data_IF_306160905048
#
_entry.id   IF_306160905048
#
_cell.length_a   1.000
_cell.length_b   1.000
_cell.length_c   1.000
_cell.angle_alpha   90.00
_cell.angle_beta   90.00
_cell.angle_gamma   90.00
#
_symmetry.space_group_name_H-M   'P 1'
#
loop_
_entity.id
_entity.type
_entity.pdbx_description
1 polymer ?
#
# COMPACT_ATOMS: atom_id res chain seq x y z
N UNK A 1 -3.26 14.04 7.06
CA UNK A 1 -3.54 12.49 7.91
C UNK A 1 -3.41 11.34 7.29
N UNK A 2 -3.49 10.88 6.03
CA UNK A 2 -3.20 9.58 5.88
C UNK A 2 -1.46 9.64 6.24
N UNK A 3 -0.57 10.11 5.61
CA UNK A 3 0.84 10.34 5.98
C UNK A 3 1.35 9.52 7.47
N UNK A 4 0.74 10.72 8.14
CA UNK A 4 0.57 10.59 9.87
C UNK A 4 0.50 8.93 10.41
N UNK A 5 -0.91 8.25 9.92
CA UNK A 5 -1.41 6.87 9.99
C UNK A 5 -0.86 5.86 9.16
N UNK A 6 0.08 6.34 8.29
CA UNK A 6 0.67 5.01 7.43
C UNK A 6 2.00 5.31 8.40
N UNK A 7 2.57 6.37 8.73
CA UNK A 7 4.24 6.43 9.41
C UNK A 7 4.20 5.64 10.72
N UNK A 8 2.76 5.80 11.36
CA UNK A 8 2.73 5.32 12.63
C UNK A 8 2.29 3.76 12.63
N UNK A 9 1.70 3.42 11.44
CA UNK A 9 1.38 1.57 11.31
C UNK A 9 3.06 1.05 10.70
N UNK A 10 3.92 2.30 10.35
CA UNK A 10 5.40 1.57 9.90
C UNK A 10 5.84 1.80 10.94
N UNK A 11 5.64 2.06 11.87
CA UNK A 11 6.85 2.57 13.03
C UNK A 11 7.99 3.52 12.63
N UNK A 12 7.77 3.93 11.62
CA UNK A 12 8.60 5.42 10.90
C UNK A 12 8.19 6.93 11.86
N UNK A 13 9.13 6.51 13.17
CA UNK A 13 8.98 7.84 13.85
C UNK A 13 9.72 8.99 13.20
N UNK A 14 11.06 8.91 12.65
CA UNK A 14 11.41 10.11 11.90
C UNK A 14 10.35 10.70 10.98
N UNK A 15 10.17 9.87 9.67
CA UNK A 15 9.03 10.29 8.69
C UNK A 15 7.50 10.64 9.63
N UNK A 16 7.31 10.60 10.74
CA UNK A 16 6.24 10.66 11.40
C UNK A 16 5.86 12.17 11.79
N UNK A 17 7.21 12.42 12.17
CA UNK A 17 7.42 13.94 13.01
C UNK A 17 7.23 14.58 11.94
N UNK A 18 7.85 14.34 11.02
CA UNK A 18 7.51 15.70 9.50
C UNK A 18 6.13 15.45 9.21
N UNK A 19 5.74 14.45 9.09
CA UNK A 19 3.92 14.30 8.36
C UNK A 19 3.09 15.21 9.45
N UNK A 20 3.59 15.14 11.24
CA UNK A 20 2.74 15.95 12.06
C UNK A 20 3.12 17.42 11.97
N UNK A 21 3.87 18.01 11.78
CA UNK A 21 4.63 19.21 11.61
C UNK A 21 3.87 19.76 10.65
N UNK A 22 4.08 19.39 9.38
CA UNK A 22 3.46 19.67 7.91
C UNK A 22 2.25 19.60 8.57
N UNK A 23 1.52 18.30 8.80
CA UNK A 23 -0.28 18.26 8.60
C UNK A 23 -0.82 19.34 9.52
N UNK A 24 -0.25 20.21 11.14
CA UNK A 24 -0.75 20.53 11.71
C UNK A 24 -0.60 22.16 10.52
N UNK A 25 0.64 22.27 10.18
CA UNK A 25 0.67 23.92 9.02
C UNK A 25 -0.60 23.35 8.24
N UNK A 26 -0.86 22.47 7.60
CA UNK A 26 -2.02 22.50 6.47
C UNK A 26 -3.54 22.34 7.24
N UNK A 27 -3.42 22.67 8.67
CA UNK A 27 -4.58 23.41 9.27
C UNK A 27 -5.21 21.86 10.12
N UNK A 28 -4.57 20.81 10.25
CA UNK A 28 -4.86 19.29 11.63
C UNK A 28 -4.79 20.12 13.23
N UNK A 29 -6.02 20.12 13.53
CA UNK A 29 -5.58 20.12 15.10
C UNK A 29 -4.95 19.17 15.70
N UNK A 30 -4.36 19.79 17.17
CA UNK A 30 -3.95 18.64 17.92
C UNK A 30 -4.65 17.68 18.08
N UNK A 31 -5.87 18.05 18.07
CA UNK A 31 -6.95 16.89 19.13
C UNK A 31 -7.58 15.90 17.78
N UNK A 32 -7.36 16.48 16.32
CA UNK A 32 -7.35 15.59 15.30
C UNK A 32 -6.18 14.68 15.35
N UNK A 33 -5.12 14.64 15.49
CA UNK A 33 -3.74 13.91 15.24
C UNK A 33 -4.24 12.83 16.44
N UNK A 34 -4.07 13.73 17.97
CA UNK A 34 -4.29 12.64 19.33
C UNK A 34 -5.11 11.52 18.72
N UNK A 35 -6.34 12.31 18.42
CA UNK A 35 -7.53 11.08 18.10
C UNK A 35 -7.06 9.86 17.17
N UNK A 36 -6.68 10.36 15.93
CA UNK A 36 -5.80 9.49 14.99
C UNK A 36 -4.89 8.28 15.10
N UNK A 37 -3.78 8.97 16.18
CA UNK A 37 -2.82 8.18 16.51
C UNK A 37 -3.44 7.31 17.85
N UNK A 38 -4.23 7.86 18.18
CA UNK A 38 -4.95 6.70 19.72
C UNK A 38 -5.78 5.54 18.96
N UNK A 39 -6.93 5.90 18.04
CA UNK A 39 -7.29 5.07 17.42
C UNK A 39 -6.50 3.68 17.02
N UNK A 40 -5.05 4.26 16.19
CA UNK A 40 -4.98 3.22 15.28
C UNK A 40 -4.07 1.81 16.31
N UNK A 41 -3.92 2.15 17.51
CA UNK A 41 -3.75 0.69 18.65
C UNK A 41 -4.13 -0.82 18.37
N UNK A 42 -6.07 -0.32 17.90
CA UNK A 42 -6.57 -1.40 17.33
C UNK A 42 -5.99 -2.16 16.07
N UNK A 43 -5.45 -1.33 15.05
CA UNK A 43 -4.69 -1.93 14.42
C UNK A 43 -3.35 -2.12 14.51
N UNK A 44 -2.59 -1.35 15.01
CA UNK A 44 -0.97 -1.33 15.00
C UNK A 44 -0.41 -1.32 16.34
N UNK A 45 -1.31 -2.26 17.41
CA UNK A 45 -0.40 -2.24 18.87
C UNK A 45 -0.40 -0.91 19.57
N UNK A 46 -1.00 -1.40 21.11
CA UNK A 46 -0.43 -0.04 22.16
C UNK A 46 1.22 0.62 22.06
N UNK A 47 2.11 -0.66 21.26
CA UNK A 47 3.61 0.19 21.44
C UNK A 47 3.49 1.23 20.80
N UNK A 48 3.13 0.40 19.18
CA UNK A 48 3.22 1.74 18.51
C UNK A 48 2.55 2.99 18.50
N UNK A 49 0.90 3.27 18.85
CA UNK A 49 0.20 3.93 19.65
C UNK A 49 0.79 5.19 20.23
N UNK A 50 1.48 4.47 21.54
CA UNK A 50 1.75 5.38 22.62
C UNK A 50 3.46 5.75 22.03
N UNK A 51 4.31 4.87 21.27
CA UNK A 51 5.32 5.93 20.85
C UNK A 51 4.77 6.90 19.68
N UNK A 52 4.08 6.80 18.96
CA UNK A 52 3.39 7.86 17.89
C UNK A 52 2.53 8.64 19.28
N UNK A 53 2.05 8.59 19.46
CA UNK A 53 1.62 10.22 21.13
C UNK A 53 3.04 10.82 21.61
N UNK A 54 4.04 9.87 22.03
CA UNK A 54 5.35 10.41 22.63
C UNK A 54 6.17 11.41 20.61
N UNK A 55 5.89 10.91 20.10
CA UNK A 55 6.53 11.81 18.87
C UNK A 55 5.15 12.90 18.39
N UNK A 56 4.50 12.96 18.73
CA UNK A 56 3.49 14.23 18.52
C UNK A 56 3.62 15.27 19.79
N UNK A 57 4.18 14.42 21.51
CA UNK A 57 3.94 15.31 22.19
C UNK A 57 5.68 16.08 21.84
N UNK A 58 6.11 15.67 21.34
CA UNK A 58 7.53 16.39 20.83
C UNK A 58 7.83 17.21 20.04
N UNK A 59 7.17 17.33 18.99
CA UNK A 59 6.38 18.09 17.75
C UNK A 59 5.65 19.39 18.53
N UNK A 60 5.07 19.16 19.36
CA UNK A 60 4.69 20.47 19.75
C UNK A 60 5.13 20.78 21.19
N UNK A 61 6.35 20.35 21.62
CA UNK A 61 7.27 21.00 22.21
C UNK A 61 8.22 21.80 21.48
N UNK A 62 8.91 21.28 20.10
CA UNK A 62 9.09 22.02 18.94
C UNK A 62 8.86 23.26 18.60
N UNK A 63 7.66 22.63 18.09
CA UNK A 63 7.03 24.26 17.43
C UNK A 63 6.65 24.99 18.77
N UNK A 64 6.61 24.91 19.56
CA UNK A 64 6.38 26.04 21.42
C UNK A 64 7.50 26.72 20.66
N UNK A 65 8.65 26.16 21.07
CA UNK A 65 10.26 26.92 20.92
C UNK A 65 10.45 27.54 19.55
N UNK A 66 9.66 26.93 18.76
CA UNK A 66 10.01 27.68 17.39
C UNK A 66 8.79 28.99 17.26
N UNK A 67 7.66 28.69 18.20
CA UNK A 67 6.70 30.08 17.66
C UNK A 67 6.06 29.60 16.38
N UNK A 68 5.77 28.67 16.74
CA UNK A 68 4.83 28.20 15.27
C UNK A 68 3.22 27.86 16.07
N UNK A 69 2.42 28.56 15.03
CA UNK A 69 1.21 28.45 15.48
C UNK A 69 0.56 26.96 15.22
N UNK A 70 -0.29 26.91 16.72
CA UNK A 70 -0.36 25.53 16.90
C UNK A 70 -1.84 25.55 17.30
N UNK A 71 -3.34 24.98 16.52
CA UNK A 71 -4.51 24.71 16.87
C UNK A 71 -4.86 23.58 17.31
N UNK A 72 -4.88 23.75 19.02
CA UNK A 72 -5.00 22.48 19.49
C UNK A 72 -6.87 21.91 19.98
N UNK A 73 -7.32 22.63 18.40
CA UNK A 73 -8.65 21.62 18.74
C UNK A 73 -9.73 21.65 19.43
N UNK A 74 -10.80 20.80 19.19
CA UNK A 74 -11.24 20.31 20.51
C UNK A 74 -11.31 18.41 20.87
N UNK A 75 -11.56 18.01 21.69
CA UNK A 75 -11.70 16.73 22.36
C UNK A 75 -13.12 16.20 22.46
N UNK A 76 -12.84 14.71 22.30
CA UNK A 76 -14.44 14.20 22.09
C UNK A 76 -15.54 14.25 22.99
N UNK A 77 -16.36 14.57 22.92
CA UNK A 77 -17.48 15.10 24.13
C UNK A 77 -17.42 13.74 24.93
N UNK A 78 -17.82 13.95 26.35
CA UNK A 78 -17.50 12.61 27.14
C UNK A 78 -19.43 12.00 27.15
N UNK A 79 -19.19 10.43 27.06
CA UNK A 79 -20.36 9.97 26.98
C UNK A 79 -21.70 9.86 27.96
N UNK A 80 -22.63 10.59 27.35
CA UNK A 80 -24.17 10.05 27.99
C UNK A 80 -24.06 9.45 29.27
N UNK A 81 -24.56 9.65 30.75
CA UNK A 81 -25.24 8.45 31.55
C UNK A 81 -25.45 7.22 31.09
N UNK A 82 -25.39 6.32 31.23
CA UNK A 82 -26.35 4.66 30.88
C UNK A 82 -25.65 4.74 29.43
N UNK A 83 -24.57 4.85 29.22
CA UNK A 83 -24.09 4.84 27.57
C UNK A 83 -23.95 3.35 27.12
N UNK A 84 -24.09 2.53 26.13
CA UNK A 84 -24.46 1.37 25.95
C UNK A 84 -23.53 1.14 25.11
N UNK A 85 -22.23 1.15 25.41
CA UNK A 85 -20.94 0.99 23.93
C UNK A 85 -21.13 -0.70 23.41
N UNK A 86 -21.69 -1.34 23.63
CA UNK A 86 -22.17 -2.76 23.18
C UNK A 86 -23.11 -2.45 21.90
N UNK A 87 -24.07 -1.55 22.66
CA UNK A 87 -25.10 -1.65 21.40
C UNK A 87 -24.45 -0.22 20.30
N UNK A 88 -23.98 0.53 20.72
CA UNK A 88 -23.40 1.56 19.49
C UNK A 88 -22.55 0.86 19.01
N UNK A 89 -21.71 0.60 19.25
CA UNK A 89 -20.50 -0.39 18.68
C UNK A 89 -21.14 -1.11 17.91
N UNK A 90 -22.70 -2.38 17.75
CA UNK A 90 -23.00 -3.20 17.43
C UNK A 90 -23.68 -2.45 15.70
N UNK A 91 -24.09 -1.07 15.93
CA UNK A 91 -24.74 -0.38 14.85
C UNK A 91 -23.85 0.34 13.97
N UNK A 92 -22.48 0.61 14.55
CA UNK A 92 -21.73 1.36 14.05
C UNK A 92 -20.78 0.16 12.98
N UNK A 93 -20.54 -1.03 13.39
CA UNK A 93 -20.11 -1.97 12.89
C UNK A 93 -20.78 -2.42 11.80
N UNK A 94 -22.05 -2.64 12.33
CA UNK A 94 -22.88 -3.09 11.05
C UNK A 94 -23.20 -2.19 9.76
N UNK A 95 -22.82 -1.24 9.99
CA UNK A 95 -22.86 0.21 9.26
C UNK A 95 -21.42 0.22 8.32
N UNK A 96 -20.81 -0.38 8.93
CA UNK A 96 -19.53 0.23 8.26
C UNK A 96 -19.08 -1.36 7.21
N UNK A 97 -19.43 -2.61 8.05
CA UNK A 97 -19.52 -3.76 7.01
C UNK A 97 -20.47 -4.30 5.89
N UNK A 98 -21.37 -3.06 6.30
CA UNK A 98 -22.78 -3.20 5.23
C UNK A 98 -23.55 -4.37 5.76
N UNK A 99 -23.28 -4.94 6.95
CA UNK A 99 -24.15 -6.21 7.26
C UNK A 99 -23.52 -6.84 8.23
N UNK A 100 -24.52 -7.20 9.47
CA UNK A 100 -24.56 -7.35 10.79
C UNK A 100 -23.03 -9.02 10.96
N UNK A 101 -22.20 -8.76 11.75
CA UNK A 101 -21.38 -9.64 11.73
C UNK A 101 -21.10 -9.84 13.32
N UNK A 102 -21.23 -11.06 13.81
CA UNK A 102 -20.81 -11.79 14.51
C UNK A 102 -19.73 -12.46 14.79
N UNK A 103 -18.34 -12.81 15.44
CA UNK A 103 -17.72 -13.26 15.93
C UNK A 103 -18.14 -14.47 16.87
N UNK A 104 -18.53 -15.44 16.40
CA UNK A 104 -19.15 -16.65 17.18
C UNK A 104 -18.39 -17.80 17.73
N UNK A 105 -17.23 -17.65 17.22
CA UNK A 105 -15.73 -18.60 17.27
C UNK A 105 -14.92 -18.04 18.74
N UNK A 106 -15.28 -16.63 19.06
CA UNK A 106 -14.09 -16.10 20.04
C UNK A 106 -15.12 -14.65 20.56
N UNK A 107 -16.11 -15.28 21.26
CA UNK A 107 -17.38 -14.26 22.13
C UNK A 107 -16.79 -13.16 22.72
N UNK A 108 -15.63 -13.41 23.10
CA UNK A 108 -14.97 -11.92 24.02
C UNK A 108 -13.88 -10.97 22.92
N UNK A 109 -13.57 -11.33 21.86
CA UNK A 109 -12.86 -11.19 20.55
C UNK A 109 -14.61 -10.28 19.73
N UNK A 110 -15.58 -10.96 20.09
CA UNK A 110 -16.58 -10.18 19.37
C UNK A 110 -17.27 -8.67 19.63
N UNK A 111 -17.09 -9.24 21.48
CA UNK A 111 -17.65 -7.83 22.39
C UNK A 111 -16.39 -6.65 22.67
N UNK A 112 -14.88 -7.35 22.03
CA UNK A 112 -14.01 -6.00 22.31
C UNK A 112 -13.96 -5.39 20.91
N UNK A 113 -14.27 -6.05 19.81
CA UNK A 113 -14.16 -5.61 18.56
C UNK A 113 -15.57 -4.60 18.75
N UNK A 114 -16.56 -5.26 18.92
CA UNK A 114 -17.92 -4.15 19.11
C UNK A 114 -18.12 -3.31 20.29
N UNK A 115 -17.59 -3.77 21.51
CA UNK A 115 -17.88 -2.61 22.48
C UNK A 115 -16.77 -1.20 22.84
N UNK A 116 -15.91 -2.17 22.52
CA UNK A 116 -14.24 -1.32 22.52
C UNK A 116 -13.87 -0.15 21.67
N UNK A 117 -13.79 -1.44 20.30
CA UNK A 117 -13.52 -0.25 19.15
C UNK A 117 -14.27 0.90 18.69
N UNK A 118 -15.02 -0.17 18.15
CA UNK A 118 -16.62 0.22 17.09
C UNK A 118 -17.67 1.42 18.80
N UNK A 119 -17.63 1.09 19.18
CA UNK A 119 -18.30 1.76 20.42
C UNK A 119 -17.82 2.52 21.69
N UNK A 120 -16.27 2.45 22.02
CA UNK A 120 -15.88 3.48 22.67
C UNK A 120 -14.97 3.98 21.66
N UNK A 121 -14.33 3.70 20.57
CA UNK A 121 -13.13 4.49 19.93
C UNK A 121 -13.84 5.25 18.67
N UNK A 122 -14.64 4.46 17.95
CA UNK A 122 -15.27 4.97 16.81
C UNK A 122 -16.31 5.77 16.99
N UNK A 123 -17.27 5.61 18.20
CA UNK A 123 -18.43 6.46 18.52
C UNK A 123 -17.84 8.02 19.14
N UNK A 124 -16.33 8.25 19.76
CA UNK A 124 -16.27 9.63 20.15
C UNK A 124 -15.89 10.61 18.64
N UNK A 125 -16.88 11.83 18.88
CA UNK A 125 -17.06 12.55 17.85
C UNK A 125 -16.19 13.76 17.00
N UNK A 126 -14.93 13.66 17.71
CA UNK A 126 -13.62 14.38 17.39
C UNK A 126 -13.44 14.26 16.01
N UNK A 127 -13.38 12.79 15.36
CA UNK A 127 -13.74 12.78 14.35
C UNK A 127 -14.75 11.83 13.34
N UNK A 128 -14.84 12.26 12.31
CA UNK A 128 -16.49 11.59 12.04
C UNK A 128 -15.89 10.37 11.58
N UNK A 129 -17.07 9.20 11.35
CA UNK A 129 -16.64 7.86 11.01
C UNK A 129 -15.81 7.90 9.72
N UNK A 130 -16.01 9.07 8.74
CA UNK A 130 -15.55 9.04 7.24
C UNK A 130 -13.88 9.24 7.50
N UNK A 131 -14.05 9.96 8.41
CA UNK A 131 -12.03 10.90 8.63
C UNK A 131 -11.58 9.18 9.05
N UNK A 132 -12.56 8.71 10.34
CA UNK A 132 -11.67 7.35 10.96
C UNK A 132 -11.39 6.46 9.96
N UNK A 133 -12.52 5.94 8.76
CA UNK A 133 -11.99 5.07 7.56
C UNK A 133 -11.11 5.56 6.85
N UNK A 134 -10.30 7.15 6.68
CA UNK A 134 -9.32 7.38 5.92
C UNK A 134 -8.25 7.54 6.71
N UNK A 135 -8.23 7.10 7.90
CA UNK A 135 -7.02 7.44 8.77
C UNK A 135 -6.94 5.29 8.95
N UNK A 136 -7.60 4.37 8.99
CA UNK A 136 -8.36 3.25 9.01
C UNK A 136 -7.09 2.63 7.58
N UNK A 137 -7.87 3.30 6.49
CA UNK A 137 -7.07 2.93 4.96
C UNK A 137 -5.86 3.00 5.27
N UNK A 138 -5.15 4.57 5.32
CA UNK A 138 -4.22 4.81 5.43
C UNK A 138 -2.88 4.02 6.30
N UNK A 139 -3.49 3.69 7.37
CA UNK A 139 -2.58 2.96 8.27
C UNK A 139 -2.61 1.66 7.93
N UNK A 140 -3.62 0.50 7.54
CA UNK A 140 -3.43 -0.42 6.73
C UNK A 140 -2.72 -0.23 5.33
N UNK A 141 -2.81 0.59 4.66
CA UNK A 141 -1.67 0.72 3.51
C UNK A 141 0.10 0.53 3.90
N UNK A 142 0.19 1.21 5.30
CA UNK A 142 1.53 1.02 5.77
C UNK A 142 1.87 -0.55 6.37
N UNK A 143 0.98 -1.35 6.18
CA UNK A 143 1.35 -3.18 7.09
C UNK A 143 1.42 -3.98 6.17
N UNK A 144 1.60 -5.07 6.42
CA UNK A 144 2.02 -6.11 5.37
C UNK A 144 1.13 -7.44 5.37
N UNK A 145 0.98 -7.83 4.58
CA UNK A 145 0.03 -9.31 4.41
C UNK A 145 -1.49 -9.08 5.28
N UNK A 146 -2.01 -7.48 5.26
CA UNK A 146 -3.39 -6.85 5.91
C UNK A 146 -4.18 -6.89 4.49
N UNK A 147 -3.72 -7.55 2.96
CA UNK A 147 -5.05 -6.82 2.09
C UNK A 147 -6.09 -6.90 2.32
N UNK A 148 -6.60 -8.39 2.96
CA UNK A 148 -8.03 -8.77 3.18
C UNK A 148 -9.02 -7.81 4.33
N UNK A 149 -7.79 -7.17 5.08
CA UNK A 149 -8.52 -6.29 6.07
C UNK A 149 -8.57 -4.45 5.41
N UNK A 150 -7.34 -4.34 5.27
CA UNK A 150 -7.21 -3.28 3.90
C UNK A 150 -8.66 -2.74 2.71
N UNK A 151 -9.04 -4.13 1.98
CA UNK A 151 -9.74 -4.56 1.15
C UNK A 151 -10.98 -3.89 1.90
N UNK A 152 -11.67 -4.27 2.84
CA UNK A 152 -12.69 -5.06 3.92
C UNK A 152 -12.70 -2.98 4.36
N UNK A 153 -11.86 -2.94 4.86
CA UNK A 153 -11.99 -1.19 5.41
C UNK A 153 -12.28 -0.33 4.12
N UNK A 154 -11.77 -0.05 2.78
CA UNK A 154 -12.33 0.56 1.39
C UNK A 154 -13.58 0.34 1.45
N UNK A 155 -14.47 -1.00 1.35
CA UNK A 155 -15.36 -0.64 1.28
C UNK A 155 -16.45 -0.15 2.32
N UNK A 156 -15.82 -0.25 3.61
CA UNK A 156 -16.47 0.15 4.83
C UNK A 156 -16.10 1.67 4.73
N UNK A 157 -15.11 2.14 4.20
CA UNK A 157 -15.21 3.27 4.19
C UNK A 157 -15.98 4.50 3.45
N UNK A 158 -16.39 3.55 2.15
CA UNK A 158 -17.71 4.06 1.26
C UNK A 158 -18.83 3.58 2.27
N UNK A 159 -19.58 3.17 2.84
CA UNK A 159 -20.29 2.36 3.85
C UNK A 159 -20.45 4.21 4.58
N UNK A 160 -19.46 4.00 5.14
CA UNK A 160 -19.40 5.47 6.25
C UNK A 160 -19.38 7.06 5.56
N UNK A 161 -19.43 7.02 4.11
CA UNK A 161 -19.53 8.30 3.10
C UNK A 161 -18.55 9.04 2.90
N UNK A 162 -17.37 7.98 2.85
CA UNK A 162 -16.31 8.40 2.28
C UNK A 162 -16.66 8.17 0.86
N UNK A 163 -16.24 9.30 -0.01
CA UNK A 163 -16.11 9.52 -1.51
C UNK A 163 -15.01 8.71 -2.08
N UNK A 164 -15.76 8.22 -3.14
CA UNK A 164 -14.16 7.59 -4.02
C UNK A 164 -13.05 8.27 -4.51
N UNK A 165 -13.62 9.58 -4.77
CA UNK A 165 -12.70 10.71 -4.98
C UNK A 165 -11.72 10.46 -3.55
N UNK A 166 -12.25 10.69 -2.70
CA UNK A 166 -11.07 11.02 -1.54
C UNK A 166 -10.40 9.84 -0.66
N UNK A 167 -11.04 8.44 -1.74
CA UNK A 167 -10.48 6.99 -1.25
C UNK A 167 -9.07 7.30 -2.27
N UNK A 168 -9.30 7.69 -3.42
CA UNK A 168 -8.09 7.83 -4.52
C UNK A 168 -7.40 8.63 -4.20
N UNK A 169 -7.12 9.85 -3.34
CA UNK A 169 -6.55 10.80 -3.07
C UNK A 169 -5.58 10.19 -1.83
N UNK A 170 -6.03 9.27 -1.26
CA UNK A 170 -5.40 8.91 -0.10
C UNK A 170 -3.87 8.32 -1.20
N UNK A 171 -3.43 7.24 -1.92
CA UNK A 171 -1.89 7.28 -2.43
C UNK A 171 -1.69 8.35 -2.91
N UNK A 172 -2.43 9.14 -2.98
CA UNK A 172 -1.74 10.52 -3.91
C UNK A 172 -0.83 11.06 -2.58
N UNK A 173 -1.37 11.01 -1.63
CA UNK A 173 -0.64 11.81 -0.21
C UNK A 173 0.27 10.89 0.03
N UNK A 174 -0.19 9.98 -0.05
CA UNK A 174 1.46 8.31 0.20
C UNK A 174 2.07 8.58 -0.48
N UNK A 175 2.74 9.01 -1.54
CA UNK A 175 3.79 9.26 -3.04
C UNK A 175 4.08 10.56 -2.74
N UNK A 176 3.01 11.39 -2.34
CA UNK A 176 4.26 12.86 -2.13
C UNK A 176 4.99 12.84 -1.20
N UNK A 177 4.77 12.22 0.02
CA UNK A 177 5.21 11.85 1.30
C UNK A 177 6.43 10.76 1.29
N UNK A 178 7.12 10.19 -0.04
CA UNK A 178 7.84 9.03 -0.47
C UNK A 178 7.53 8.01 0.06
N UNK A 179 6.34 7.70 -0.02
CA UNK A 179 5.63 6.02 0.70
C UNK A 179 5.02 5.51 -0.96
N UNK A 180 5.74 5.06 -1.93
CA UNK A 180 5.36 4.41 -2.77
C UNK A 180 4.46 3.03 -2.42
N UNK A 181 5.56 2.45 -1.91
CA UNK A 181 5.30 0.87 -1.41
C UNK A 181 3.59 0.84 -1.05
N UNK A 182 3.28 1.58 -0.31
CA UNK A 182 2.18 2.33 0.69
C UNK A 182 1.33 2.32 -0.17
N UNK A 183 1.16 3.58 -1.37
CA UNK A 183 0.55 4.07 -2.17
C UNK A 183 0.16 2.59 -3.50
N UNK A 184 1.18 2.43 -3.48
CA UNK A 184 0.69 1.33 -4.41
C UNK A 184 -0.21 -0.08 -3.71
N UNK A 185 -0.09 -0.42 -3.06
CA UNK A 185 -0.98 -1.36 -1.95
C UNK A 185 -2.32 -0.59 -1.61
N UNK A 186 -2.96 0.59 -1.30
CA UNK A 186 -4.00 1.26 -1.17
C UNK A 186 -4.53 1.25 -2.57
N UNK A 187 -3.39 1.47 -3.76
CA UNK A 187 -4.16 1.50 -4.69
C UNK A 187 -4.94 0.39 -5.57
N UNK A 188 -3.93 -0.88 -5.19
CA UNK A 188 -4.75 -1.88 -5.00
C UNK A 188 -5.82 -2.54 -4.39
N UNK A 189 -5.70 -1.84 -3.61
CA UNK A 189 -6.65 -2.26 -2.36
C UNK A 189 -8.39 -1.71 -2.82
N UNK A 190 -8.02 -0.61 -3.43
CA UNK A 190 -9.11 0.77 -3.67
C UNK A 190 -9.77 0.02 -5.34
N UNK A 191 -8.94 -0.29 -5.96
CA UNK A 191 -9.02 -0.78 -7.47
C UNK A 191 -10.12 -2.47 -7.07
N UNK A 192 -9.31 -3.16 -6.27
CA UNK A 192 -10.21 -4.23 -5.99
C UNK A 192 -11.71 -3.98 -5.43
N UNK A 193 -11.87 -3.11 -4.41
CA UNK A 193 -13.18 -2.90 -3.78
C UNK A 193 -13.77 -2.28 -4.72
N UNK A 194 -13.54 -1.11 -5.54
CA UNK A 194 -14.42 -0.13 -6.24
C UNK A 194 -14.96 -0.89 -8.00
N UNK A 195 -13.16 -1.09 -8.20
CA UNK A 195 -13.64 -1.38 -9.68
C UNK A 195 -13.95 -3.17 -10.02
N UNK A 196 -13.61 -3.92 -9.09
CA UNK A 196 -13.65 -4.97 -9.33
C UNK A 196 -12.49 -6.17 -9.51
N UNK A 197 -11.65 -5.17 -9.79
CA UNK A 197 -10.33 -5.92 -10.05
C UNK A 197 -9.98 -6.46 -9.22
N UNK A 198 -9.80 -7.72 -9.07
CA UNK A 198 -9.19 -8.86 -7.76
C UNK A 198 -7.78 -9.01 -8.03
N UNK A 199 -6.76 -8.72 -9.07
CA UNK A 199 -5.82 -9.11 -9.99
C UNK A 199 -4.10 -8.16 -9.25
N UNK A 200 -4.93 -6.62 -8.39
CA UNK A 200 -3.88 -5.90 -8.47
C UNK A 200 -2.86 -5.95 -7.59
N UNK A 201 -2.70 -7.16 -6.77
CA UNK A 201 -1.78 -7.09 -5.74
C UNK A 201 -0.30 -8.24 -5.61
N UNK A 202 1.12 -7.63 -5.79
CA UNK A 202 1.91 -7.85 -5.41
C UNK A 202 2.38 -8.64 -3.85
N UNK A 203 1.26 -8.14 -3.15
CA UNK A 203 1.61 -7.73 -1.54
C UNK A 203 1.71 -9.03 -0.55
N UNK A 204 1.50 -10.37 -1.27
CA UNK A 204 2.41 -11.86 -0.87
C UNK A 204 3.92 -12.36 -0.99
N UNK A 205 4.26 -11.32 -2.09
CA UNK A 205 5.83 -11.97 -2.02
C UNK A 205 6.64 -11.92 -1.05
N UNK A 206 7.13 -12.80 -0.23
CA UNK A 206 8.52 -12.66 0.37
C UNK A 206 9.52 -12.05 -0.12
N UNK A 207 9.60 -11.78 -1.31
CA UNK A 207 10.76 -10.85 -2.34
C UNK A 207 10.75 -9.58 -1.88
N UNK A 208 11.62 -8.72 -1.92
CA UNK A 208 11.62 -7.38 -1.62
C UNK A 208 11.14 -6.79 -2.96
N UNK A 209 10.67 -5.80 -3.29
CA UNK A 209 10.19 -5.05 -4.25
C UNK A 209 11.98 -4.56 -4.32
N UNK A 210 12.38 -3.66 -3.30
CA UNK A 210 13.56 -3.21 -4.13
C UNK A 210 13.46 -1.35 -4.43
N UNK A 211 14.63 -0.85 -4.50
CA UNK A 211 14.38 1.04 -5.15
C UNK A 211 14.02 1.06 -6.68
N UNK A 212 13.34 2.48 -6.75
CA UNK A 212 13.18 2.42 -8.56
C UNK A 212 14.18 2.25 -8.77
N UNK A 213 13.76 1.85 -9.91
CA UNK A 213 15.04 1.49 -11.07
C UNK A 213 15.19 2.76 -12.09
N UNK A 214 16.18 3.92 -11.69
CA UNK A 214 16.08 4.48 -12.25
C UNK A 214 17.22 4.62 -13.76
N UNK A 215 18.06 3.58 -12.95
CA UNK A 215 19.42 3.79 -14.59
C UNK A 215 19.08 2.84 -15.58
N UNK A 216 18.34 2.09 -15.24
CA UNK A 216 17.61 1.64 -16.35
C UNK A 216 16.00 2.23 -16.99
N UNK A 217 15.03 3.38 -16.59
CA UNK A 217 14.42 3.80 -16.69
C UNK A 217 14.03 4.22 -17.95
N UNK A 218 14.68 4.51 -18.83
CA UNK A 218 14.86 4.69 -20.44
C UNK A 218 14.07 3.68 -21.41
N UNK A 219 14.51 2.68 -20.48
CA UNK A 219 14.18 1.18 -21.69
C UNK A 219 12.72 0.58 -21.29
N UNK A 220 12.40 1.63 -20.11
CA UNK A 220 10.83 0.96 -19.61
C UNK A 220 9.65 1.99 -19.81
N UNK A 221 8.30 1.10 -20.10
CA UNK A 221 7.24 1.69 -20.27
C UNK A 221 7.00 1.85 -18.72
N UNK A 222 6.14 2.41 -17.86
CA UNK A 222 6.05 2.91 -16.26
C UNK A 222 6.99 2.50 -15.85
N UNK A 223 6.50 2.13 -14.20
CA UNK A 223 7.51 2.35 -13.70
C UNK A 223 7.98 1.00 -13.05
N UNK A 224 9.40 0.47 -12.84
CA UNK A 224 9.92 -0.63 -12.27
C UNK A 224 10.78 -0.14 -11.18
N UNK A 225 11.08 -1.15 -10.43
CA UNK A 225 12.18 -1.51 -9.26
C UNK A 225 12.76 -2.26 -8.82
N UNK A 226 13.85 -2.56 -8.17
CA UNK A 226 15.27 -3.87 -8.59
C UNK A 226 15.65 -3.76 -6.53
N UNK A 227 15.74 -5.02 -7.13
CA UNK A 227 16.16 -5.40 -5.76
C UNK A 227 17.19 -6.23 -6.05
N UNK A 228 18.51 -6.20 -5.89
CA UNK A 228 19.59 -6.67 -6.06
C UNK A 228 19.96 -7.59 -4.83
N UNK A 229 20.17 -8.89 -4.85
CA UNK A 229 20.04 -9.80 -3.83
C UNK A 229 21.28 -10.67 -3.97
N UNK A 230 22.00 -11.66 -3.05
CA UNK A 230 23.37 -12.26 -2.78
C UNK A 230 23.14 -13.21 -3.74
N UNK A 231 24.20 -13.59 -4.35
CA UNK A 231 24.57 -15.12 -5.75
C UNK A 231 24.08 -14.07 -6.61
N UNK A 232 24.20 -13.00 -6.82
CA UNK A 232 23.84 -12.49 -8.67
C UNK A 232 22.07 -13.00 -9.02
N UNK A 233 21.32 -12.91 -8.10
CA UNK A 233 20.28 -12.83 -8.87
C UNK A 233 19.26 -11.55 -8.47
N UNK A 234 18.46 -11.09 -8.87
CA UNK A 234 18.21 -9.58 -9.01
C UNK A 234 16.20 -9.89 -8.53
N UNK A 235 15.81 -9.40 -7.83
CA UNK A 235 14.32 -9.23 -8.47
C UNK A 235 13.58 -7.91 -8.82
N UNK A 236 12.76 -8.06 -9.30
CA UNK A 236 12.27 -7.06 -10.51
C UNK A 236 10.41 -6.68 -10.07
N UNK A 237 10.31 -5.61 -9.58
CA UNK A 237 9.25 -5.62 -9.90
C UNK A 237 8.50 -4.22 -10.63
N UNK A 238 7.63 -4.66 -11.40
CA UNK A 238 6.48 -3.80 -12.20
C UNK A 238 5.51 -3.03 -11.82
N UNK A 239 4.90 -2.54 -11.86
CA UNK A 239 3.48 -1.78 -12.10
C UNK A 239 2.65 -2.39 -12.72
N UNK A 240 1.72 -2.54 -12.43
CA UNK A 240 0.49 -2.66 -13.45
C UNK A 240 0.80 -1.54 -15.17
N UNK A 241 1.05 -2.48 -15.54
CA UNK A 241 1.14 -2.16 -16.90
C UNK A 241 2.56 -1.81 -17.45
N UNK A 242 3.69 -1.84 -16.77
CA UNK A 242 4.82 -1.37 -16.75
C UNK A 242 5.43 -2.81 -17.44
N UNK A 243 6.39 -2.53 -18.64
CA UNK A 243 7.32 -3.25 -19.36
C UNK A 243 8.57 -2.95 -20.04
N UNK A 244 9.63 -3.73 -19.65
CA UNK A 244 10.41 -3.23 -20.76
C UNK A 244 10.42 -3.07 -22.68
N UNK A 245 11.27 -2.61 -22.72
CA UNK A 245 11.48 -2.31 -24.31
C UNK A 245 12.23 -3.96 -24.84
N UNK A 246 12.10 -3.87 -26.62
CA UNK A 246 12.63 -5.13 -26.86
C UNK A 246 14.02 -5.48 -26.77
N UNK A 247 14.89 -6.56 -26.28
CA UNK A 247 15.76 -6.44 -25.95
C UNK A 247 16.44 -7.46 -26.21
N UNK A 248 17.87 -8.35 -26.32
CA UNK A 248 18.98 -9.58 -26.75
C UNK A 248 19.54 -9.41 -25.57
N UNK A 249 19.66 -10.71 -25.55
CA UNK A 249 20.81 -10.85 -24.43
C UNK A 249 21.89 -11.93 -25.23
N UNK A 250 23.12 -11.10 -25.55
CA UNK A 250 24.40 -12.06 -26.07
C UNK A 250 25.16 -12.87 -25.38
N UNK A 251 25.60 -14.00 -25.80
CA UNK A 251 26.31 -14.67 -24.62
C UNK A 251 25.79 -15.11 -23.27
N UNK A 252 24.80 -15.23 -22.75
CA UNK A 252 23.52 -15.57 -21.78
C UNK A 252 22.35 -15.82 -21.84
N UNK A 253 22.08 -17.09 -21.52
CA UNK A 253 20.59 -17.62 -21.14
C UNK A 253 20.14 -16.49 -20.13
N UNK A 254 19.23 -16.12 -20.35
CA UNK A 254 18.56 -15.15 -18.89
C UNK A 254 17.19 -16.35 -18.41
N UNK A 255 17.27 -16.38 -16.99
CA UNK A 255 16.11 -17.12 -16.38
C UNK A 255 15.24 -16.12 -15.72
N UNK A 256 13.54 -16.30 -16.06
CA UNK A 256 12.61 -15.71 -15.27
C UNK A 256 11.88 -16.41 -14.28
N UNK A 257 12.02 -16.42 -13.00
CA UNK A 257 10.97 -17.02 -12.19
C UNK A 257 9.76 -15.67 -11.63
N UNK A 258 8.72 -16.21 -12.37
CA UNK A 258 7.40 -15.07 -11.58
C UNK A 258 7.14 -15.53 -10.10
N UNK A 259 7.20 -14.55 -9.25
CA UNK A 259 7.05 -15.19 -7.84
C UNK A 259 6.07 -14.32 -6.95
N UNK A 260 5.17 -13.33 -7.63
CA UNK A 260 4.09 -12.34 -7.34
C UNK A 260 3.49 -12.12 -8.74
N UNK A 261 2.28 -11.48 -8.53
CA UNK A 261 1.18 -10.84 -9.80
C UNK A 261 0.74 -11.92 -10.84
N UNK A 262 0.52 -10.66 -11.64
CA UNK A 262 0.43 -11.37 -12.93
C UNK A 262 1.12 -10.35 -14.09
N UNK A 263 1.67 -11.09 -14.88
CA UNK A 263 2.49 -10.68 -16.30
C UNK A 263 2.85 -11.39 -17.74
N UNK A 264 3.40 -10.45 -18.51
CA UNK A 264 3.40 -11.05 -19.62
C UNK A 264 5.19 -11.30 -19.83
N UNK A 265 5.76 -12.48 -20.64
CA UNK A 265 6.47 -12.70 -21.56
C UNK A 265 6.11 -12.32 -23.06
N UNK A 266 7.31 -11.86 -23.76
CA UNK A 266 7.03 -12.60 -25.37
C UNK A 266 8.47 -12.60 -25.69
N UNK A 267 8.64 -13.26 -26.93
CA UNK A 267 9.88 -13.46 -27.88
C UNK A 267 9.14 -13.44 -29.37
N UNK A 268 9.81 -12.27 -30.22
CA UNK A 268 9.82 -11.73 -31.40
C UNK A 268 8.88 -12.94 -32.29
N UNK A 269 8.04 -12.68 -32.26
CA UNK A 269 7.30 -13.28 -33.65
C UNK A 269 6.53 -14.48 -33.32
N UNK A 270 6.32 -14.65 -31.62
CA UNK A 270 5.74 -15.42 -30.89
C UNK A 270 4.56 -15.22 -30.06
N UNK A 271 3.69 -15.86 -29.46
CA UNK A 271 2.36 -15.19 -28.72
C UNK A 271 3.35 -14.94 -27.38
N UNK A 272 2.46 -14.34 -26.58
CA UNK A 272 3.00 -13.87 -25.48
C UNK A 272 2.53 -15.10 -24.34
N UNK A 273 2.90 -15.22 -23.50
CA UNK A 273 3.25 -16.10 -22.40
C UNK A 273 2.49 -15.44 -20.95
N UNK A 274 1.65 -16.21 -20.34
CA UNK A 274 1.15 -15.41 -19.01
C UNK A 274 2.53 -15.62 -18.24
N UNK A 275 2.48 -14.96 -17.62
CA UNK A 275 3.45 -15.13 -16.12
C UNK A 275 2.41 -14.92 -14.83
N UNK A 276 2.40 -15.79 -14.36
CA UNK A 276 1.83 -16.01 -12.52
C UNK A 276 3.00 -16.87 -11.85
N UNK A 277 2.53 -16.61 -10.62
CA UNK A 277 3.34 -17.61 -9.60
C UNK A 277 3.81 -18.63 -9.95
N UNK A 278 5.18 -19.04 -9.71
CA UNK A 278 5.56 -20.74 -10.37
C UNK A 278 6.22 -20.65 -11.61
N UNK A 279 5.77 -19.87 -12.83
CA UNK A 279 6.33 -19.56 -13.91
C UNK A 279 7.94 -19.33 -14.21
N UNK A 280 8.13 -19.67 -14.79
CA UNK A 280 9.46 -19.75 -15.30
C UNK A 280 9.80 -20.20 -16.91
N UNK A 281 10.79 -19.06 -17.49
CA UNK A 281 11.16 -18.84 -18.66
C UNK A 281 12.81 -18.64 -18.75
N UNK A 282 13.25 -19.56 -19.29
CA UNK A 282 14.44 -19.59 -19.88
C UNK A 282 14.94 -19.13 -20.81
N UNK A 283 14.93 -17.64 -21.41
CA UNK A 283 15.70 -16.78 -22.32
C UNK A 283 16.53 -17.50 -22.83
N UNK A 284 16.85 -17.77 -24.51
CA UNK A 284 18.00 -18.40 -25.09
C UNK A 284 18.60 -17.52 -24.95
N UNK A 285 19.72 -16.93 -25.74
CA UNK A 285 21.28 -16.28 -25.79
C UNK A 285 20.18 -16.06 -27.93
N UNK A 286 20.50 -14.92 -27.72
CA UNK A 286 20.30 -13.97 -28.71
C UNK A 286 18.37 -13.68 -29.11
N UNK A 287 17.67 -14.37 -28.68
CA UNK A 287 16.41 -13.96 -28.44
C UNK A 287 16.10 -12.38 -27.94
N UNK A 288 15.30 -12.21 -29.46
CA UNK A 288 14.66 -10.97 -29.26
C UNK A 288 13.44 -10.74 -28.40
N UNK A 289 13.26 -10.61 -27.01
CA UNK A 289 11.65 -10.58 -26.29
C UNK A 289 11.69 -9.24 -25.26
N UNK A 290 10.74 -9.09 -24.64
CA UNK A 290 10.53 -8.03 -23.61
C UNK A 290 10.08 -9.00 -22.76
N UNK A 291 9.43 -8.61 -21.13
CA UNK A 291 8.62 -8.81 -20.11
C UNK A 291 8.34 -7.55 -19.46
N UNK A 292 7.31 -7.92 -18.84
CA UNK A 292 6.08 -6.61 -18.16
C UNK A 292 5.15 -7.39 -16.95
N UNK A 293 4.60 -6.10 -16.47
CA UNK A 293 3.16 -6.80 -15.65
C UNK A 293 1.68 -6.55 -16.93
N UNK A 294 1.11 -6.93 -15.96
CA UNK A 294 -0.48 -7.19 -16.96
C UNK A 294 -1.00 -5.64 -16.45
N UNK A 295 -1.62 -5.28 -17.61
CA UNK A 295 -2.40 -4.03 -17.68
C UNK A 295 -3.16 -3.62 -16.11
N UNK A 296 -3.63 -3.99 -15.37
CA UNK A 296 -3.98 -4.14 -14.27
C UNK A 296 -3.59 -5.17 -12.75
N UNK A 297 -2.13 -5.56 -13.27
CA UNK A 297 -1.82 -6.66 -11.95
C UNK A 297 -0.38 -6.03 -12.24
N UNK A 298 0.18 -5.79 -10.83
CA UNK A 298 1.79 -5.81 -10.64
C UNK A 298 2.16 -7.08 -10.39
N UNK A 299 3.90 -7.21 -10.80
CA UNK A 299 4.15 -8.20 -11.39
C UNK A 299 5.96 -8.27 -10.59
N UNK A 300 6.22 -9.11 -10.27
CA UNK A 300 7.44 -9.55 -9.74
C UNK A 300 7.88 -10.89 -10.24
N UNK A 301 9.18 -10.90 -10.55
CA UNK A 301 10.06 -12.40 -10.90
C UNK A 301 11.65 -11.74 -10.02
N UNK A 302 12.00 -13.04 -10.37
CA UNK A 302 13.22 -13.14 -10.03
C UNK A 302 13.99 -13.36 -11.02
N UNK A 303 15.32 -12.77 -11.52
CA UNK A 303 15.77 -12.54 -12.84
C UNK A 303 17.82 -13.21 -12.40
N UNK A 304 17.74 -14.06 -12.79
CA UNK A 304 19.68 -14.12 -13.24
C UNK A 304 19.94 -15.22 -14.80
N UNK A 305 21.34 -14.55 -14.71
CA UNK A 305 21.67 -15.17 -15.97
C UNK A 305 22.86 -16.44 -15.75
N UNK A 306 22.69 -17.49 -16.64
CA UNK A 306 23.03 -18.81 -16.97
C UNK A 306 24.02 -18.97 -18.06
N UNK A 307 25.13 -20.05 -18.06
CA UNK A 307 25.64 -20.33 -19.78
C UNK A 307 26.56 -18.84 -20.06
N UNK A 308 26.81 -18.16 -19.20
CA UNK A 308 27.80 -16.81 -19.24
C UNK A 308 28.74 -16.92 -20.17
N UNK A 309 29.45 -16.71 -21.08
CA UNK A 309 30.10 -16.67 -22.27
C UNK A 309 31.38 -15.30 -21.75
N UNK A 310 32.33 -14.93 -21.79
CA UNK A 310 33.35 -14.34 -22.38
C UNK A 310 32.68 -13.14 -22.81
N UNK A 311 32.61 -11.46 -22.57
CA UNK A 311 31.92 -10.63 -23.23
C UNK A 311 30.74 -10.31 -23.69
N UNK A 312 29.73 -11.33 -22.40
CA UNK A 312 28.51 -11.22 -22.66
C UNK A 312 27.97 -9.41 -22.21
N UNK A 313 26.63 -9.21 -23.11
CA UNK A 313 26.42 -7.73 -23.20
C UNK A 313 24.88 -8.05 -23.42
N UNK A 314 24.19 -6.88 -22.57
CA UNK A 314 22.53 -6.97 -23.23
C UNK A 314 22.36 -5.76 -24.71
N UNK A 315 22.20 -5.89 -25.53
CA UNK A 315 20.88 -4.81 -26.79
C UNK A 315 19.86 -4.47 -26.64
N UNK A 316 19.44 -3.53 -25.97
CA UNK A 316 17.95 -2.40 -25.50
C UNK A 316 17.37 -2.09 -27.20
N UNK A 317 16.68 -2.36 -27.62
CA UNK A 317 15.63 -1.81 -29.14
C UNK A 317 14.89 -1.15 -28.49
N UNK A 318 13.25 -1.15 -29.26
CA UNK A 318 12.67 -0.53 -29.75
C UNK A 318 11.57 -0.75 -28.69
N UNK A 319 10.34 0.00 -27.95
CA UNK A 319 10.07 -0.03 -26.99
C UNK A 319 8.56 -1.01 -27.65
N UNK A 320 7.81 -1.87 -26.53
CA UNK A 320 6.63 -2.56 -26.89
C UNK A 320 5.41 -0.97 -26.72
N UNK A 321 5.21 -1.23 -28.06
CA UNK A 321 4.07 -0.16 -28.47
C UNK A 321 2.65 -0.14 -27.83
N UNK A 322 2.38 0.90 -27.42
CA UNK A 322 0.84 0.30 -26.76
C UNK A 322 -0.49 -0.32 -27.68
N UNK A 323 -0.10 0.02 -28.85
CA UNK A 323 -1.14 -1.28 -29.20
C UNK A 323 -0.46 -2.42 -29.45
N UNK A 324 0.84 -3.02 -29.41
CA UNK A 324 1.34 -4.41 -29.19
C UNK A 324 0.76 -4.81 -27.69
N UNK A 325 0.91 -3.85 -27.02
CA UNK A 325 0.48 -4.33 -25.61
C UNK A 325 -0.83 -4.79 -25.42
N UNK A 326 -1.70 -3.51 -25.80
CA UNK A 326 -3.63 -3.77 -25.49
C UNK A 326 -3.91 -4.76 -26.28
N UNK A 327 -3.50 -6.05 -27.11
CA UNK A 327 -3.89 -7.09 -27.64
C UNK A 327 -4.29 -7.68 -26.98
N UNK A 328 -3.17 -8.29 -25.94
CA UNK A 328 -2.73 -9.11 -24.78
C UNK A 328 -4.21 -9.61 -24.01
#
# INVERSE_FOLDING_TARGET
MSAIACNEAKADYVALAKAIDEGLDAGLTVSHVKEALSQLYAYTGFPRSLNALGTLQRVLDERKTEGKATEEGVDASVFPVGYDALKQGTEVQTKLSGRAFNYVFSPAEDYYLKAHLFGDIFARDNLSHADRELVTVSALSGLENVMPQLQAHVRGALNMGVTEEQLRAIPVALKAHGLQAESLRCEAAIAAAVDGKTDVVCAQSPWPIGEPNTAYAQYFTGNSYLAVMDGGMANVTFEPGCRNNWHVHHGAVQVLVCVSGRGWYQEWGKPAVELVPGVVIAIPEGAKHWHGAAADSWMQHLTYHTDMKPGHSNEWLEPVTDEQYNML
#
